data_IF_382158179371
#
_entry.id   IF_382158179371
#
_cell.length_a   1.000
_cell.length_b   1.000
_cell.length_c   1.000
_cell.angle_alpha   90.00
_cell.angle_beta   90.00
_cell.angle_gamma   90.00
#
_symmetry.space_group_name_H-M   'P 1'
#
loop_
_entity.id
_entity.type
_entity.pdbx_description
1 polymer ?
#
# COMPACT_ATOMS: atom_id res chain seq x y z
N UNK A 1 -17.60 -2.71 22.60
CA UNK A 1 -17.10 -1.64 22.19
C UNK A 1 -17.31 -1.68 20.14
N UNK A 2 -17.31 -0.96 19.45
CA UNK A 2 -17.97 -0.88 17.88
C UNK A 2 -16.86 -1.33 17.19
N UNK A 3 -16.94 -2.71 16.83
CA UNK A 3 -16.49 -3.15 15.98
C UNK A 3 -15.96 -2.38 14.56
N UNK A 4 -14.75 -1.57 14.76
CA UNK A 4 -14.46 -1.00 13.40
C UNK A 4 -13.92 -1.35 12.19
N UNK A 5 -14.79 -1.63 11.30
CA UNK A 5 -14.75 -2.45 9.82
C UNK A 5 -13.39 -2.09 9.10
N UNK A 6 -12.65 -3.05 8.92
CA UNK A 6 -11.47 -2.51 7.66
C UNK A 6 -11.91 -1.47 6.95
N UNK A 7 -11.03 -0.34 6.49
CA UNK A 7 -11.65 0.70 5.14
C UNK A 7 -11.37 0.01 4.10
N UNK A 8 -11.46 0.09 3.09
CA UNK A 8 -11.77 -0.29 1.78
C UNK A 8 -10.55 -0.09 1.21
N UNK A 9 -9.32 0.90 1.17
CA UNK A 9 -7.95 1.22 0.57
C UNK A 9 -7.49 0.10 1.06
N UNK A 10 -7.47 -0.11 3.09
CA UNK A 10 -6.59 -0.86 4.07
C UNK A 10 -6.90 -2.72 3.34
N UNK A 11 -8.32 -2.97 3.49
CA UNK A 11 -8.43 -4.55 2.31
C UNK A 11 -7.95 -4.38 1.34
N UNK A 12 -8.03 -3.52 0.25
CA UNK A 12 -7.68 -3.68 -0.77
C UNK A 12 -5.50 -4.01 -0.95
N UNK A 13 -5.49 -3.16 0.07
CA UNK A 13 -3.61 -2.79 -0.07
C UNK A 13 -3.47 -4.54 1.15
N UNK A 14 -4.37 -5.29 1.70
CA UNK A 14 -3.72 -6.24 2.56
C UNK A 14 -4.68 -7.48 1.29
N UNK A 15 -5.06 -7.14 0.54
CA UNK A 15 -5.90 -8.48 0.06
C UNK A 15 -4.24 -8.07 -1.39
N UNK A 16 -3.35 -7.89 -1.61
CA UNK A 16 -2.23 -7.49 -2.62
C UNK A 16 -1.30 -7.94 -1.69
N UNK A 17 -0.86 -7.92 -0.74
CA UNK A 17 0.30 -7.98 0.28
C UNK A 17 0.02 -9.34 0.40
N UNK A 18 -1.01 -10.00 0.49
CA UNK A 18 -1.35 -11.68 0.44
C UNK A 18 -0.93 -12.46 -0.87
N UNK A 19 -1.69 -11.65 -2.08
CA UNK A 19 -1.01 -11.86 -3.38
C UNK A 19 0.79 -11.88 -3.39
N UNK A 20 1.11 -10.39 -3.22
CA UNK A 20 2.85 -10.69 -3.40
C UNK A 20 3.59 -11.59 -2.23
N UNK A 21 3.21 -12.41 -1.13
CA UNK A 21 3.97 -13.11 -0.22
C UNK A 21 3.53 -14.58 -0.47
N UNK A 22 2.12 -14.65 -1.48
CA UNK A 22 1.68 -16.11 -1.15
C UNK A 22 2.26 -16.29 -2.74
N UNK A 23 2.26 -18.22 -3.46
CA UNK A 23 2.11 -18.43 -4.07
C UNK A 23 0.72 -18.22 -4.79
N UNK A 24 0.13 -19.05 -3.86
CA UNK A 24 -1.25 -18.92 -4.51
C UNK A 24 -2.30 -18.19 -2.88
N UNK A 25 -3.50 -17.94 -3.32
CA UNK A 25 -4.32 -17.50 -2.29
C UNK A 25 -5.47 -17.48 -2.47
N UNK A 26 -6.01 -18.75 -1.13
CA UNK A 26 -7.52 -19.12 -1.42
C UNK A 26 -8.32 -18.16 -0.80
N UNK A 27 -9.95 -18.90 -0.56
CA UNK A 27 -10.60 -18.05 -0.28
C UNK A 27 -10.48 -18.05 1.55
N UNK A 28 -10.08 -18.93 2.13
CA UNK A 28 -9.34 -18.87 3.63
C UNK A 28 -9.04 -17.73 4.12
N UNK A 29 -7.78 -17.42 3.13
CA UNK A 29 -6.69 -15.94 3.92
C UNK A 29 -7.35 -14.99 3.60
N UNK A 30 -8.33 -14.76 2.45
CA UNK A 30 -9.19 -13.26 2.62
C UNK A 30 -10.54 -13.66 3.24
N UNK A 31 -11.02 -14.46 3.85
CA UNK A 31 -11.84 -14.54 4.88
C UNK A 31 -12.00 -13.53 5.94
N UNK A 32 -11.03 -13.39 6.96
CA UNK A 32 -10.62 -12.56 7.77
C UNK A 32 -10.32 -10.89 6.58
N UNK A 33 -10.52 -10.88 6.19
CA UNK A 33 -10.21 -9.36 5.41
C UNK A 33 -11.96 -8.68 4.86
N UNK A 34 -12.55 -9.40 4.31
CA UNK A 34 -14.14 -10.21 4.30
C UNK A 34 -14.79 -11.17 4.16
N UNK A 35 -15.87 -11.28 5.00
CA UNK A 35 -16.94 -12.23 4.77
C UNK A 35 -17.87 -12.51 3.30
N UNK A 36 -17.43 -11.13 2.53
CA UNK A 36 -18.19 -11.30 0.85
C UNK A 36 -17.21 -11.80 0.20
N UNK A 37 -17.13 -12.81 -0.91
CA UNK A 37 -16.57 -12.93 -1.96
C UNK A 37 -16.55 -12.07 -2.95
N UNK A 38 -17.49 -11.52 -3.46
CA UNK A 38 -17.65 -10.29 -4.34
C UNK A 38 -17.08 -9.29 -3.96
N UNK A 39 -16.82 -8.80 -2.55
CA UNK A 39 -16.04 -7.71 -2.10
C UNK A 39 -14.29 -7.82 -2.92
N UNK A 40 -13.67 -9.44 -2.43
CA UNK A 40 -12.53 -9.68 -2.27
C UNK A 40 -12.05 -9.39 -4.05
N UNK A 41 -13.30 -9.92 -4.91
CA UNK A 41 -13.32 -10.23 -6.32
C UNK A 41 -13.17 -8.69 -7.17
N UNK A 42 -14.29 -7.34 -6.53
CA UNK A 42 -13.99 -6.30 -6.77
C UNK A 42 -12.58 -5.32 -6.48
N UNK A 43 -12.51 -5.63 -5.02
CA UNK A 43 -10.68 -5.41 -4.61
C UNK A 43 -9.63 -5.73 -5.56
N UNK A 44 -9.86 -6.84 -6.12
CA UNK A 44 -8.66 -7.78 -7.27
C UNK A 44 -8.89 -6.93 -8.45
N UNK A 45 -10.45 -6.64 -8.76
CA UNK A 45 -10.34 -5.93 -9.89
C UNK A 45 -9.37 -4.89 -10.00
N UNK A 46 -9.65 -3.97 -8.97
CA UNK A 46 -9.27 -2.64 -8.75
C UNK A 46 -7.70 -2.63 -8.29
N UNK A 47 -6.68 -3.67 -8.00
CA UNK A 47 -5.75 -4.20 -7.87
C UNK A 47 -5.17 -4.12 -9.53
N UNK A 48 -5.61 -5.20 -10.44
CA UNK A 48 -6.01 -5.32 -11.50
C UNK A 48 -5.48 -3.38 -11.99
N UNK A 49 -6.52 -2.91 -11.98
CA UNK A 49 -6.90 -1.67 -12.52
C UNK A 49 -5.88 -0.75 -12.66
N UNK A 50 -5.17 -0.95 -11.82
CA UNK A 50 -4.04 0.17 -10.27
C UNK A 50 -2.83 -0.70 -10.72
N UNK A 51 -2.64 -1.72 -12.01
CA UNK A 51 -1.06 -2.33 -12.61
C UNK A 51 -0.81 -3.47 -12.80
N UNK A 52 -1.51 -4.36 -11.17
CA UNK A 52 -1.38 -5.94 -10.67
C UNK A 52 -2.20 -6.31 -11.93
N UNK A 53 -1.93 -6.76 -13.29
CA UNK A 53 -2.80 -7.50 -14.15
C UNK A 53 -2.48 -9.01 -14.47
N UNK A 54 -1.54 -9.50 -13.73
CA UNK A 54 -1.51 -11.20 -13.80
C UNK A 54 -1.91 -11.69 -12.66
N UNK A 55 -2.74 -11.12 -11.98
CA UNK A 55 -3.75 -11.60 -11.01
C UNK A 55 -5.32 -12.82 -11.51
N UNK A 56 -4.95 -13.87 -11.09
CA UNK A 56 -5.48 -14.51 -12.05
C UNK A 56 -6.57 -15.76 -10.86
N UNK A 57 -7.65 -16.12 -11.17
CA UNK A 57 -8.34 -16.99 -10.24
C UNK A 57 -8.27 -18.75 -11.28
N UNK A 58 -7.42 -19.55 -10.37
CA UNK A 58 -6.94 -20.83 -11.02
C UNK A 58 -8.59 -21.72 -10.29
N UNK A 59 -9.14 -22.50 -11.56
CA UNK A 59 -10.45 -23.05 -11.08
C UNK A 59 -10.31 -24.56 -10.36
N UNK A 60 -8.86 -24.89 -10.42
CA UNK A 60 -8.06 -26.51 -10.38
C UNK A 60 -7.58 -26.47 -9.19
N UNK A 61 -6.95 -25.25 -8.76
CA UNK A 61 -6.51 -25.05 -7.52
C UNK A 61 -7.29 -24.67 -6.60
N UNK A 62 -8.44 -23.94 -6.66
CA UNK A 62 -9.76 -22.56 -6.00
C UNK A 62 -8.68 -22.04 -5.25
N UNK A 63 -7.87 -21.37 -5.74
CA UNK A 63 -6.95 -20.00 -5.60
C UNK A 63 -6.65 -18.97 -6.40
N UNK A 64 -6.25 -17.92 -6.23
CA UNK A 64 -5.96 -16.63 -6.77
C UNK A 64 -4.05 -16.64 -7.43
N UNK A 65 -3.96 -16.53 -8.06
CA UNK A 65 -2.51 -16.50 -8.61
C UNK A 65 -2.05 -15.29 -8.80
N UNK A 66 -0.77 -14.68 -8.26
CA UNK A 66 -0.19 -13.65 -9.03
C UNK A 66 1.15 -14.42 -10.24
N UNK A 67 0.95 -14.21 -11.12
CA UNK A 67 1.94 -15.03 -12.32
C UNK A 67 3.21 -13.93 -12.55
N UNK A 68 3.13 -13.10 -12.30
CA UNK A 68 4.34 -11.27 -12.54
C UNK A 68 3.69 -10.59 -11.44
N UNK A 69 4.87 -9.93 -10.75
CA UNK A 69 4.86 -9.46 -9.74
C UNK A 69 4.68 -8.14 -10.00
N UNK A 70 5.66 -7.82 -11.02
CA UNK A 70 5.40 -6.40 -11.93
C UNK A 70 4.32 -5.48 -11.76
N UNK A 71 4.37 -4.14 -11.57
CA UNK A 71 3.46 -3.15 -11.97
C UNK A 71 3.60 -2.91 -12.95
N UNK A 72 2.63 -2.24 -13.74
CA UNK A 72 2.15 -1.94 -14.93
C UNK A 72 1.50 -0.87 -14.73
N UNK A 73 1.44 0.34 -15.83
CA UNK A 73 0.77 1.18 -15.84
C UNK A 73 -0.85 1.30 -15.07
N UNK A 74 -1.03 2.18 -14.96
CA UNK A 74 -2.75 2.00 -14.16
C UNK A 74 -3.27 1.95 -14.96
N UNK A 75 -4.32 1.85 -15.61
CA UNK A 75 -5.62 1.53 -16.48
C UNK A 75 -6.38 3.29 -16.60
N UNK A 76 -6.47 4.04 -17.53
CA UNK A 76 -6.79 5.21 -17.61
C UNK A 76 -8.31 4.71 -17.86
N UNK A 77 -9.15 5.61 -16.94
CA UNK A 77 -11.01 5.65 -17.16
C UNK A 77 -11.20 7.68 -17.09
N UNK A 78 -12.09 7.03 -17.96
CA UNK A 78 -12.66 8.55 -18.23
C UNK A 78 -13.33 9.19 -16.87
N UNK A 79 -14.07 8.51 -15.95
CA UNK A 79 -14.40 8.65 -14.88
C UNK A 79 -13.56 9.43 -13.68
N UNK A 80 -13.41 10.31 -13.63
CA UNK A 80 -12.37 11.30 -13.08
C UNK A 80 -12.22 11.20 -11.18
N UNK A 81 -13.15 10.48 -10.51
CA UNK A 81 -13.05 10.08 -9.32
C UNK A 81 -12.69 8.93 -9.12
N UNK A 82 -13.14 7.54 -10.00
CA UNK A 82 -12.53 6.79 -10.27
C UNK A 82 -10.89 6.28 -10.70
N UNK A 83 -10.61 7.56 -11.89
CA UNK A 83 -9.45 8.18 -12.13
C UNK A 83 -8.07 8.02 -11.18
N UNK A 84 -8.61 8.93 -9.92
CA UNK A 84 -8.02 9.83 -8.89
C UNK A 84 -7.83 8.08 -7.78
N UNK A 85 -9.20 7.15 -7.53
CA UNK A 85 -8.96 6.42 -7.33
C UNK A 85 -7.84 5.29 -7.65
N UNK A 86 -8.03 4.93 -9.01
CA UNK A 86 -7.03 3.84 -9.24
C UNK A 86 -5.41 4.62 -9.29
N UNK A 87 -5.32 6.00 -9.45
CA UNK A 87 -3.55 6.33 -9.56
C UNK A 87 -3.38 6.24 -7.97
N UNK A 88 -4.17 6.60 -7.16
CA UNK A 88 -4.44 6.47 -5.43
C UNK A 88 -3.43 5.05 -5.44
N UNK A 89 -4.23 3.84 -5.56
CA UNK A 89 -3.50 2.62 -5.49
C UNK A 89 -2.59 2.48 -6.06
N UNK A 90 -2.91 2.67 -7.42
CA UNK A 90 -1.13 2.77 -8.01
C UNK A 90 0.09 3.03 -7.02
N UNK A 91 0.29 3.99 -6.74
CA UNK A 91 1.21 4.11 -5.95
C UNK A 91 1.50 3.51 -4.36
N UNK A 92 0.28 3.35 -3.62
CA UNK A 92 0.17 2.68 -2.74
C UNK A 92 1.22 1.17 -2.83
N UNK A 93 0.43 0.58 -3.84
CA UNK A 93 0.75 -0.79 -4.57
C UNK A 93 2.23 -0.91 -4.98
N UNK A 94 2.80 0.32 -5.06
CA UNK A 94 4.17 0.74 -5.76
C UNK A 94 4.92 0.49 -4.60
N UNK A 95 4.52 1.38 -3.63
CA UNK A 95 5.11 1.75 -2.35
C UNK A 95 5.56 0.66 -1.70
N UNK A 96 4.43 -0.56 -1.75
CA UNK A 96 4.52 -1.56 -0.85
C UNK A 96 5.11 -2.87 -1.61
N UNK A 97 5.32 -2.68 -2.48
CA UNK A 97 6.37 -3.49 -3.12
C UNK A 97 8.20 -2.91 -3.29
N UNK A 98 8.16 -1.74 -3.97
CA UNK A 98 9.82 -1.03 -3.89
C UNK A 98 9.91 -0.02 -3.29
N UNK A 99 9.58 0.76 -1.93
CA UNK A 99 9.91 1.37 -1.37
C UNK A 99 10.77 1.45 -0.38
N UNK A 100 11.77 1.70 -0.64
CA UNK A 100 13.48 1.40 0.53
C UNK A 100 13.06 1.86 1.76
N UNK A 101 13.84 1.38 2.79
CA UNK A 101 14.12 1.76 4.31
C UNK A 101 14.40 2.74 4.65
N UNK A 102 15.07 3.56 4.00
CA UNK A 102 15.53 4.91 3.99
C UNK A 102 15.56 5.51 2.86
N UNK A 103 15.35 7.06 2.92
CA UNK A 103 15.01 7.95 2.35
C UNK A 103 13.48 7.67 1.21
N UNK A 104 12.35 7.34 1.99
CA UNK A 104 11.71 6.91 1.32
C UNK A 104 10.79 8.01 0.97
N UNK A 105 10.94 8.87 1.04
CA UNK A 105 10.47 10.18 0.67
C UNK A 105 11.30 10.99 -0.42
N UNK A 106 12.25 10.74 -0.54
CA UNK A 106 13.02 10.96 -2.16
C UNK A 106 12.71 9.58 -3.28
N UNK A 107 12.49 8.33 -2.58
CA UNK A 107 12.34 7.67 -3.75
C UNK A 107 10.64 7.89 -4.17
N UNK A 108 10.31 8.40 -3.16
CA UNK A 108 8.59 8.39 -3.79
C UNK A 108 8.67 9.49 -4.60
N UNK A 109 9.31 10.71 -4.34
CA UNK A 109 9.16 12.08 -5.34
C UNK A 109 9.39 11.94 -6.10
N UNK A 110 10.79 10.69 -6.32
CA UNK A 110 11.22 10.53 -7.81
C UNK A 110 10.44 9.32 -8.77
N UNK A 111 9.76 8.45 -8.20
CA UNK A 111 8.49 7.81 -8.39
C UNK A 111 7.32 8.27 -8.89
N UNK A 112 6.96 9.77 -7.80
CA UNK A 112 5.58 10.23 -8.56
C UNK A 112 5.90 11.72 -8.58
N UNK A 113 6.74 11.88 -9.40
CA UNK A 113 7.05 13.53 -9.50
C UNK A 113 5.79 14.56 -9.60
N UNK A 114 4.85 14.01 -10.36
CA UNK A 114 3.47 14.89 -10.40
C UNK A 114 2.60 14.92 -8.83
N UNK A 115 3.04 14.41 -7.87
CA UNK A 115 2.00 14.07 -6.54
C UNK A 115 2.80 15.18 -5.37
N UNK A 116 2.04 16.18 -4.87
CA UNK A 116 2.26 17.15 -3.57
C UNK A 116 2.98 16.24 -2.48
N UNK A 117 3.92 16.80 -2.03
CA UNK A 117 3.87 16.45 -0.42
C UNK A 117 2.84 15.73 0.59
N UNK A 118 2.24 16.87 0.01
CA UNK A 118 0.13 16.44 1.17
C UNK A 118 0.20 15.33 0.63
N UNK A 119 -0.16 15.27 -0.41
CA UNK A 119 -0.64 13.44 -1.11
C UNK A 119 -0.20 12.36 -0.61
N UNK A 120 1.77 12.70 -0.46
CA UNK A 120 2.47 11.46 -0.45
C UNK A 120 2.17 11.42 1.17
N UNK A 121 2.24 12.64 2.34
CA UNK A 121 2.00 11.96 3.37
C UNK A 121 0.93 11.44 3.78
N UNK A 122 -0.08 11.69 2.77
CA UNK A 122 -1.52 11.14 3.16
C UNK A 122 -1.48 9.49 2.71
N UNK A 123 -0.82 9.52 1.95
CA UNK A 123 -0.58 7.74 1.29
C UNK A 123 0.47 7.48 1.82
N UNK A 124 1.51 8.04 2.65
CA UNK A 124 2.46 7.19 3.64
C UNK A 124 1.53 6.75 5.01
N UNK A 125 0.01 7.67 5.50
CA UNK A 125 -0.36 7.92 6.56
C UNK A 125 -1.97 6.38 6.13
N UNK A 126 -2.12 5.97 4.97
CA UNK A 126 -2.72 4.72 4.88
C UNK A 126 -1.78 3.36 4.80
N UNK A 127 0.00 3.74 4.57
CA UNK A 127 0.29 2.76 5.01
C UNK A 127 0.03 2.05 6.25
N UNK A 128 0.84 3.32 6.95
CA UNK A 128 1.20 3.13 8.53
C UNK A 128 -0.17 2.56 9.24
N UNK A 129 -1.73 2.45 8.55
CA UNK A 129 -2.51 1.97 9.23
C UNK A 129 -2.36 0.01 8.78
N UNK A 130 -1.39 0.00 7.79
CA UNK A 130 -0.88 -1.31 8.19
C UNK A 130 0.27 -2.02 8.48
N UNK A 131 0.78 -1.22 9.63
CA UNK A 131 1.71 -0.89 10.31
C UNK A 131 2.91 -1.10 9.50
N UNK A 132 3.00 -0.66 8.25
CA UNK A 132 4.05 0.01 7.76
C UNK A 132 4.65 1.21 8.77
N UNK A 133 5.85 1.22 9.72
CA UNK A 133 6.18 2.22 10.34
C UNK A 133 6.92 3.29 9.67
N UNK A 134 6.02 4.21 8.83
CA UNK A 134 6.78 5.16 7.96
C UNK A 134 7.22 6.68 9.01
N UNK A 135 8.05 7.17 9.52
CA UNK A 135 8.42 7.98 9.91
C UNK A 135 9.39 8.95 10.05
N UNK A 136 8.88 10.05 10.29
CA UNK A 136 10.13 11.31 10.02
C UNK A 136 11.42 11.40 11.16
N UNK A 137 12.43 10.61 11.19
CA UNK A 137 13.77 10.89 12.18
C UNK A 137 14.24 12.11 11.87
N UNK A 138 14.54 12.89 12.80
CA UNK A 138 14.86 13.99 12.71
C UNK A 138 16.37 13.99 13.16
N UNK A 139 17.23 14.41 12.82
CA UNK A 139 18.77 14.36 12.85
C UNK A 139 19.43 14.92 14.02
N UNK A 140 18.98 14.38 15.33
CA UNK A 140 19.44 15.08 16.69
C UNK A 140 20.77 15.34 16.73
N UNK A 141 21.61 14.94 16.04
CA UNK A 141 23.02 15.05 15.92
C UNK A 141 23.49 16.56 15.47
N UNK A 142 22.67 17.33 14.75
CA UNK A 142 23.09 18.19 13.62
C UNK A 142 22.35 19.69 14.57
N UNK A 143 21.98 19.12 15.71
CA UNK A 143 21.56 20.26 16.70
C UNK A 143 22.50 20.81 17.41
N UNK A 144 24.03 20.82 16.80
CA UNK A 144 25.28 21.64 17.29
C UNK A 144 25.50 22.80 16.90
N UNK A 145 24.67 23.24 15.36
CA UNK A 145 24.98 24.15 14.57
C UNK A 145 24.33 24.93 14.39
N UNK A 146 24.26 26.44 14.73
CA UNK A 146 23.45 27.58 13.91
C UNK A 146 23.08 27.90 12.66
N UNK A 147 22.36 26.55 12.23
CA UNK A 147 22.25 26.88 10.60
C UNK A 147 20.70 27.44 10.21
N UNK A 148 20.94 28.57 10.12
CA UNK A 148 19.22 29.27 9.50
C UNK A 148 18.79 28.92 8.54
N UNK A 149 19.21 27.63 8.28
CA UNK A 149 18.07 26.78 7.55
C UNK A 149 16.52 26.29 8.08
N UNK A 150 15.48 26.73 7.42
CA UNK A 150 14.34 26.50 7.62
C UNK A 150 13.69 25.03 8.08
N UNK A 151 14.27 24.18 7.69
CA UNK A 151 14.41 22.42 8.02
C UNK A 151 15.21 22.30 8.78
N UNK A 152 15.40 21.60 10.31
CA UNK A 152 16.10 20.76 10.75
C UNK A 152 16.71 19.57 9.65
N UNK A 153 17.64 19.37 9.21
CA UNK A 153 18.12 18.23 8.67
C UNK A 153 17.31 16.50 9.35
N UNK A 154 17.06 15.63 8.13
CA UNK A 154 16.16 14.88 9.02
C UNK A 154 15.42 14.03 7.95
N UNK A 155 15.72 12.06 7.92
CA UNK A 155 15.13 11.44 6.69
C UNK A 155 13.97 10.89 7.27
N UNK A 156 12.89 10.34 6.05
CA UNK A 156 12.31 9.63 6.07
C UNK A 156 12.64 8.12 6.07
N UNK A 157 12.30 7.42 7.23
CA UNK A 157 12.87 5.99 7.31
C UNK A 157 11.20 5.28 7.52
N UNK A 158 11.12 4.01 6.42
CA UNK A 158 10.30 3.14 6.56
C UNK A 158 10.52 1.39 6.98
N UNK A 159 10.05 1.31 7.81
CA UNK A 159 9.71 -0.68 8.37
C UNK A 159 8.85 -1.58 7.64
N UNK A 160 9.18 -2.06 7.01
CA UNK A 160 8.05 -3.22 6.13
C UNK A 160 7.50 -4.29 7.17
N UNK A 161 6.51 -4.20 7.41
CA UNK A 161 6.16 -5.44 8.41
C UNK A 161 6.09 -6.64 7.79
N UNK A 162 7.22 -7.72 9.06
CA UNK A 162 7.41 -8.97 8.40
C UNK A 162 6.10 -9.65 8.09
N UNK A 163 4.89 -9.57 9.13
CA UNK A 163 3.89 -9.88 8.25
C UNK A 163 2.53 -8.76 9.02
N UNK A 164 1.70 -8.29 7.96
CA UNK A 164 0.62 -7.84 8.47
C UNK A 164 0.09 -8.39 9.74
N UNK A 165 -0.27 -7.65 11.00
CA UNK A 165 -0.56 -8.35 12.11
C UNK A 165 -1.96 -8.44 12.05
N UNK A 166 -2.49 -9.58 12.51
CA UNK A 166 -3.90 -9.80 12.86
C UNK A 166 -4.61 -8.83 13.53
N UNK A 167 -3.64 -7.98 14.17
CA UNK A 167 -4.17 -6.82 15.41
C UNK A 167 -4.65 -5.61 14.69
N UNK A 168 -4.40 -5.54 13.52
CA UNK A 168 -4.94 -4.73 12.41
C UNK A 168 -5.98 -5.47 11.63
N UNK A 169 -5.98 -6.95 12.17
CA UNK A 169 -7.67 -7.46 11.78
C UNK A 169 -8.38 -8.13 12.77
N UNK A 170 -7.93 -7.89 14.25
CA UNK A 170 -8.89 -8.32 15.60
C UNK A 170 -9.45 -6.88 16.18
N UNK A 171 -8.44 -5.60 16.23
CA UNK A 171 -9.15 -5.14 16.72
C UNK A 171 -10.33 -4.22 15.71
N UNK A 172 -10.73 -5.39 14.99
CA UNK A 172 -11.84 -5.79 14.42
C UNK A 172 -13.04 -5.95 15.70
#
# INVERSE_FOLDING_TARGET
MSKRSISKVSRILSVYYLLLQCEEVSWQEFAPLSHCKKTIQRDIALICQAGAVSVRFDRVRKAYVMEDKTLKAPVCVENKAQARQIQKLHRLLRALQEMPEEDCDLWYRSAFPEVSNRTMQRDFAELNKLDFEIRYERDLLVLGYDSGEEHPPGRYLSDRPDCFSLSTMQEL
#
